data_IF_661694528035
#
_entry.id   IF_661694528035
#
_cell.length_a   1.000
_cell.length_b   1.000
_cell.length_c   1.000
_cell.angle_alpha   90.00
_cell.angle_beta   90.00
_cell.angle_gamma   90.00
#
_symmetry.space_group_name_H-M   'P 1'
#
loop_
_entity.id
_entity.type
_entity.pdbx_description
1 polymer ?
#
# COMPACT_ATOMS: atom_id res chain seq x y z
N UNK A 1 15.85 10.42 -5.25
CA UNK A 1 15.37 11.73 -4.05
C UNK A 1 14.02 11.69 -3.57
N UNK A 2 12.67 11.57 -3.73
CA UNK A 2 11.41 10.90 -3.36
C UNK A 2 11.65 9.95 -2.37
N UNK A 3 12.26 9.03 -2.67
CA UNK A 3 11.91 7.62 -1.60
C UNK A 3 13.08 8.27 -0.19
N UNK A 4 14.26 8.79 -0.76
CA UNK A 4 15.25 9.64 0.60
C UNK A 4 14.36 10.72 1.56
N UNK A 5 13.36 11.05 1.14
CA UNK A 5 12.62 12.05 2.04
C UNK A 5 11.65 11.49 2.75
N UNK A 6 11.07 10.37 2.24
CA UNK A 6 9.68 9.23 2.52
C UNK A 6 10.87 8.80 3.58
N UNK A 7 11.89 8.42 3.82
CA UNK A 7 12.68 7.32 4.68
C UNK A 7 12.95 8.69 5.42
N UNK A 8 13.38 9.45 5.32
CA UNK A 8 13.83 10.65 6.73
C UNK A 8 12.64 10.71 7.20
N UNK A 9 11.19 11.48 6.58
CA UNK A 9 10.03 11.68 7.27
C UNK A 9 9.48 10.36 8.13
N UNK A 10 9.87 9.13 7.44
CA UNK A 10 9.25 8.19 8.39
C UNK A 10 10.23 7.52 9.32
N UNK A 11 11.39 7.88 9.41
CA UNK A 11 12.35 7.84 10.48
C UNK A 11 12.11 8.88 11.61
N UNK A 12 12.29 9.96 11.32
CA UNK A 12 11.88 11.16 11.61
C UNK A 12 10.28 11.16 12.42
N UNK A 13 9.54 10.50 12.07
CA UNK A 13 8.12 10.21 12.70
C UNK A 13 8.38 8.90 13.80
N UNK A 14 8.85 7.53 13.20
CA UNK A 14 9.01 7.01 14.50
C UNK A 14 9.93 7.64 14.87
N UNK A 15 10.86 8.30 15.53
CA UNK A 15 12.10 8.61 16.52
C UNK A 15 10.87 10.00 17.38
N UNK A 16 10.29 10.54 16.56
CA UNK A 16 9.55 11.75 17.33
C UNK A 16 8.18 10.61 18.06
N UNK A 17 7.78 9.48 17.90
CA UNK A 17 6.43 9.07 18.51
C UNK A 17 7.59 8.23 19.84
N UNK A 18 8.54 8.54 20.19
CA UNK A 18 9.94 8.15 21.26
C UNK A 18 8.48 6.87 22.20
N UNK A 19 7.48 7.30 23.01
CA UNK A 19 6.99 6.44 24.48
C UNK A 19 5.80 5.91 23.58
N UNK A 20 5.30 5.75 22.34
CA UNK A 20 4.09 5.60 21.60
C UNK A 20 4.67 4.41 20.68
N UNK A 21 5.87 4.21 20.55
CA UNK A 21 6.62 3.34 19.22
C UNK A 21 5.16 2.07 18.48
N UNK A 22 4.52 1.56 19.73
CA UNK A 22 3.83 0.50 19.87
C UNK A 22 2.41 0.74 18.29
N UNK A 23 1.71 2.09 18.71
CA UNK A 23 0.71 2.73 18.21
C UNK A 23 0.84 3.13 17.07
N UNK A 24 2.31 3.27 16.30
CA UNK A 24 2.91 3.93 15.32
C UNK A 24 3.25 2.65 13.98
N UNK A 25 3.92 1.59 15.21
CA UNK A 25 3.89 0.31 14.22
C UNK A 25 2.77 0.16 14.07
N UNK A 26 1.66 -0.31 15.06
CA UNK A 26 0.20 -0.88 14.61
C UNK A 26 -0.67 0.14 13.36
N UNK A 27 -0.55 1.58 13.30
CA UNK A 27 -0.47 2.15 11.99
C UNK A 27 0.03 1.97 11.28
N UNK A 28 1.37 1.40 11.19
CA UNK A 28 2.08 0.46 9.68
C UNK A 28 1.86 -0.14 9.18
N UNK A 29 1.68 -1.31 10.24
CA UNK A 29 1.31 -2.60 9.61
C UNK A 29 0.00 -2.66 9.30
N UNK A 30 -1.10 -1.87 10.00
CA UNK A 30 -2.54 -1.99 9.26
C UNK A 30 -2.68 -1.12 7.86
N UNK A 31 -1.77 -0.01 8.02
CA UNK A 31 -1.78 0.79 6.50
C UNK A 31 -1.06 -0.31 5.58
N UNK A 32 0.08 -0.49 5.58
CA UNK A 32 0.48 -1.54 4.86
C UNK A 32 -0.21 -2.54 4.12
N UNK A 33 -1.21 -3.47 4.90
CA UNK A 33 -2.14 -4.79 4.51
C UNK A 33 -3.30 -3.94 3.91
N UNK A 34 -3.92 -3.03 4.46
CA UNK A 34 -5.39 -2.26 3.97
C UNK A 34 -4.92 -1.62 2.54
N UNK A 35 -3.42 -1.30 2.22
CA UNK A 35 -3.24 -0.56 0.94
C UNK A 35 -2.73 -1.77 -0.07
N UNK A 36 -2.00 -2.94 0.59
CA UNK A 36 -1.76 -3.99 -0.59
C UNK A 36 -3.20 -4.75 -0.78
N UNK A 37 -3.99 -5.15 0.32
CA UNK A 37 -5.06 -5.99 -0.28
C UNK A 37 -6.19 -4.99 -1.36
N UNK A 38 -6.23 -3.57 -0.89
CA UNK A 38 -6.38 -3.35 -2.19
C UNK A 38 -5.84 -2.94 -3.71
N UNK A 39 -4.66 -2.66 -3.94
CA UNK A 39 -4.02 -2.31 -4.65
C UNK A 39 -4.19 -3.81 -5.12
N UNK A 40 -4.21 -5.16 -5.02
CA UNK A 40 -4.05 -6.39 -5.43
C UNK A 40 -5.45 -6.69 -5.77
N UNK A 41 -6.74 -6.56 -5.45
CA UNK A 41 -8.21 -6.51 -5.56
C UNK A 41 -8.23 -5.56 -6.78
N UNK A 42 -7.64 -4.07 -7.09
CA UNK A 42 -8.15 -3.24 -7.88
C UNK A 42 -7.04 -3.23 -9.64
N UNK A 43 -6.05 -3.81 -9.02
CA UNK A 43 -5.10 -4.07 -10.38
C UNK A 43 -4.83 -5.34 -10.82
N UNK A 44 -4.65 -6.59 -10.15
CA UNK A 44 -4.18 -7.57 -10.44
C UNK A 44 -5.73 -8.61 -10.76
N UNK A 45 -6.91 -8.50 -10.23
CA UNK A 45 -7.87 -8.93 -10.95
C UNK A 45 -8.74 -8.15 -11.82
N UNK A 46 -8.32 -6.56 -12.07
CA UNK A 46 -8.77 -5.63 -12.73
C UNK A 46 -7.94 -5.95 -15.10
N UNK A 47 -7.28 -5.97 -14.49
CA UNK A 47 -6.38 -6.70 -16.07
C UNK A 47 -7.02 -7.67 -16.70
N UNK A 48 -8.24 -8.61 -16.59
CA UNK A 48 -8.79 -9.33 -16.96
C UNK A 48 -10.18 -8.59 -17.75
N UNK A 49 -10.94 -7.94 -16.94
CA UNK A 49 -12.49 -7.33 -17.62
C UNK A 49 -12.10 -6.06 -17.14
N UNK A 50 -12.06 -4.97 -18.61
CA UNK A 50 -12.52 -3.87 -18.35
C UNK A 50 -13.63 -3.48 -17.99
N UNK A 51 -14.81 -4.07 -18.03
CA UNK A 51 -15.97 -3.73 -17.98
C UNK A 51 -16.26 -4.13 -16.40
N UNK A 52 -15.48 -4.82 -15.56
CA UNK A 52 -15.56 -5.04 -14.33
C UNK A 52 -14.72 -4.29 -13.45
N UNK A 53 -13.72 -3.10 -14.06
CA UNK A 53 -12.95 -2.23 -13.36
C UNK A 53 -13.54 -1.35 -12.10
N UNK A 54 -14.97 -1.09 -12.39
CA UNK A 54 -15.28 -0.27 -10.94
C UNK A 54 -16.14 -0.84 -10.10
N UNK A 55 -16.30 -2.26 -10.25
CA UNK A 55 -16.53 -2.88 -9.28
C UNK A 55 -15.23 -3.64 -8.37
N UNK A 56 -14.28 -3.77 -9.29
CA UNK A 56 -13.25 -3.91 -8.60
C UNK A 56 -12.34 -2.86 -7.52
N UNK A 57 -12.84 -1.59 -8.02
CA UNK A 57 -12.09 -0.40 -7.11
C UNK A 57 -12.99 -0.48 -6.30
N UNK A 58 -14.59 -0.60 -6.37
CA UNK A 58 -15.24 -0.70 -4.78
C UNK A 58 -15.06 -1.57 -4.21
N UNK A 59 -14.83 -2.98 -4.67
CA UNK A 59 -14.23 -4.13 -3.88
C UNK A 59 -12.74 -3.68 -2.99
N UNK A 60 -12.22 -2.85 -4.17
CA UNK A 60 -10.66 -2.54 -2.67
C UNK A 60 -11.11 -1.94 -2.09
N UNK A 61 -11.88 -0.47 -2.42
CA UNK A 61 -12.22 0.42 -1.45
C UNK A 61 -12.81 -0.16 0.15
N UNK A 62 -13.90 -1.49 -0.13
CA UNK A 62 -14.36 -1.98 1.04
C UNK A 62 -13.67 -2.70 1.82
N UNK A 63 -12.52 -3.42 0.95
CA UNK A 63 -11.64 -4.22 1.49
C UNK A 63 -10.92 -3.12 2.64
N UNK A 64 -10.16 -2.27 2.09
CA UNK A 64 -9.31 -1.74 3.13
C UNK A 64 -10.17 -0.75 3.95
N UNK A 65 -11.51 -0.33 3.68
CA UNK A 65 -11.78 -0.26 5.20
C UNK A 65 -12.21 -1.23 6.01
N UNK A 66 -12.48 -2.37 5.71
CA UNK A 66 -12.82 -3.99 5.97
C UNK A 66 -11.12 -4.16 7.27
N UNK A 67 -10.40 -3.73 6.12
CA UNK A 67 -9.01 -4.06 7.72
C UNK A 67 -8.33 -2.96 8.01
N UNK A 68 -9.03 -1.94 7.84
CA UNK A 68 -9.03 -1.15 8.77
C UNK A 68 -9.80 -0.88 10.02
N UNK A 69 -11.29 -1.31 9.99
CA UNK A 69 -11.81 -1.25 10.65
C UNK A 69 -11.26 -2.77 11.91
N UNK A 70 -10.94 -3.43 11.42
CA UNK A 70 -10.71 -4.68 12.23
C UNK A 70 -9.55 -5.06 12.65
N UNK A 71 -8.52 -4.27 12.28
CA UNK A 71 -7.66 -3.59 12.58
C UNK A 71 -7.32 -2.63 13.86
N UNK A 72 -7.95 -1.94 13.75
CA UNK A 72 -8.44 -0.86 14.84
C UNK A 72 -9.36 -1.24 16.13
N UNK A 73 -9.89 -2.19 15.53
CA UNK A 73 -10.87 -2.87 16.99
C UNK A 73 -9.88 -4.38 17.27
N UNK A 74 -9.06 -4.38 16.68
CA UNK A 74 -8.05 -5.35 17.42
C UNK A 74 -6.91 -4.54 18.14
N UNK A 75 -6.34 -3.80 17.34
CA UNK A 75 -5.25 -2.96 18.35
C UNK A 75 -5.35 -1.80 19.72
N UNK A 76 -6.94 -2.19 19.79
CA UNK A 76 -7.75 -1.50 20.94
C UNK A 76 -7.91 -2.54 21.96
N UNK A 77 -8.14 -3.66 21.46
CA UNK A 77 -8.56 -4.83 22.80
C UNK A 77 -7.24 -5.23 22.60
N UNK A 78 -6.13 -5.68 22.42
CA UNK A 78 -4.83 -5.77 22.97
C UNK A 78 -3.58 -4.62 23.58
N UNK A 79 -4.43 -3.51 23.79
CA UNK A 79 -3.99 -2.09 24.47
C UNK A 79 -2.92 -2.11 23.49
N UNK A 80 -2.89 -2.15 22.34
CA UNK A 80 -1.77 -2.00 21.82
C UNK A 80 -1.61 -0.07 21.06
N UNK A 81 -3.12 0.67 21.20
CA UNK A 81 -3.18 1.93 20.84
C UNK A 81 -3.04 2.32 22.27
N UNK A 82 -2.43 2.88 22.59
CA UNK A 82 -2.35 3.38 23.62
C UNK A 82 -2.17 5.07 23.75
N UNK A 83 -2.42 5.57 22.34
CA UNK A 83 -2.78 6.96 21.68
C UNK A 83 -3.74 7.09 20.67
N UNK A 84 -4.86 6.92 20.16
CA UNK A 84 -5.19 7.11 19.53
C UNK A 84 -5.12 8.38 18.38
N UNK A 85 -4.47 9.64 18.80
CA UNK A 85 -4.38 10.32 17.47
C UNK A 85 -2.93 9.98 17.17
N UNK A 86 -1.54 9.65 17.81
CA UNK A 86 -0.66 9.06 17.01
C UNK A 86 -1.00 8.10 16.29
N UNK A 87 -1.81 6.91 16.52
CA UNK A 87 -2.41 6.12 15.61
C UNK A 87 -2.95 6.79 14.65
N UNK A 88 -4.06 7.52 14.12
CA UNK A 88 -4.24 8.23 13.06
C UNK A 88 -3.41 8.78 12.22
N UNK A 89 -2.27 9.82 13.15
CA UNK A 89 -1.02 10.58 11.98
C UNK A 89 -0.54 9.61 11.41
N UNK A 90 0.05 8.34 12.09
CA UNK A 90 0.81 7.13 11.63
C UNK A 90 0.47 6.40 10.30
N UNK A 91 -0.79 6.13 10.66
CA UNK A 91 -1.66 5.56 9.72
C UNK A 91 -2.21 6.15 8.22
N UNK A 92 -2.47 7.81 8.45
CA UNK A 92 -2.21 8.65 7.62
C UNK A 92 -1.55 8.73 6.84
N UNK A 93 -0.12 8.99 7.26
CA UNK A 93 0.97 8.92 6.56
C UNK A 93 1.26 8.29 6.08
N UNK A 94 1.48 6.36 6.40
CA UNK A 94 1.89 5.36 5.76
C UNK A 94 0.83 4.57 4.92
N UNK A 95 -0.16 4.94 4.91
CA UNK A 95 -1.12 5.32 4.02
C UNK A 95 -1.02 5.87 2.52
N UNK A 96 -0.36 7.01 2.53
CA UNK A 96 -0.10 7.82 1.92
C UNK A 96 1.22 7.21 0.82
N UNK A 97 2.62 7.33 1.53
CA UNK A 97 3.90 6.33 1.31
C UNK A 97 3.39 5.01 0.87
N UNK A 98 2.76 4.32 1.22
CA UNK A 98 2.53 2.54 0.65
C UNK A 98 1.88 2.88 -0.46
N UNK A 99 1.08 3.88 -1.02
CA UNK A 99 -0.05 4.03 -1.93
C UNK A 99 0.85 4.11 -3.16
N UNK A 100 1.55 5.44 -2.55
CA UNK A 100 3.66 5.98 -3.61
C UNK A 100 4.19 4.61 -4.39
N UNK A 101 4.39 3.42 -3.09
CA UNK A 101 5.47 2.52 -3.35
C UNK A 101 4.84 1.83 -4.05
N UNK A 102 3.18 1.17 -3.69
CA UNK A 102 2.45 0.08 -4.84
C UNK A 102 2.64 1.18 -6.63
N UNK A 103 1.97 2.23 -6.20
CA UNK A 103 1.74 3.18 -7.37
C UNK A 103 3.34 3.05 -8.81
N UNK A 104 4.43 3.17 -7.70
CA UNK A 104 5.61 2.94 -8.49
C UNK A 104 5.99 1.67 -8.80
N UNK A 105 5.75 0.42 -7.61
CA UNK A 105 5.96 -0.94 -8.24
C UNK A 105 5.01 -1.11 -9.37
N UNK A 106 4.06 -0.86 -9.32
CA UNK A 106 3.02 -1.07 -10.92
C UNK A 106 3.93 -0.43 -12.20
N UNK A 107 4.33 0.55 -12.22
CA UNK A 107 5.17 1.00 -12.97
C UNK A 107 6.41 0.04 -13.70
N UNK A 108 7.19 -0.09 -12.76
CA UNK A 108 7.94 -0.90 -12.88
C UNK A 108 8.07 -2.40 -13.03
N UNK A 109 6.68 -2.90 -13.09
CA UNK A 109 5.75 -3.98 -13.23
C UNK A 109 6.05 -3.72 -14.97
N UNK A 110 4.70 -3.09 -15.37
CA UNK A 110 4.50 -2.04 -16.84
C UNK A 110 5.39 -2.20 -17.63
N UNK A 111 6.20 -1.40 -17.33
CA UNK A 111 7.94 -1.31 -17.89
C UNK A 111 8.89 -2.60 -18.00
N UNK A 112 9.03 -3.50 -17.36
CA UNK A 112 9.12 -4.60 -17.66
C UNK A 112 8.49 -5.85 -18.39
N UNK A 113 7.44 -5.53 -18.55
CA UNK A 113 6.28 -6.34 -19.08
C UNK A 113 6.44 -6.10 -20.87
N UNK A 114 6.51 -4.72 -21.06
CA UNK A 114 6.71 -4.11 -22.12
C UNK A 114 8.12 -4.58 -22.74
N UNK A 115 9.27 -4.59 -21.98
CA UNK A 115 10.29 -4.58 -22.52
C UNK A 115 10.84 -6.15 -22.81
N UNK A 116 9.54 -6.96 -22.26
CA UNK A 116 9.80 -8.60 -22.55
C UNK A 116 8.97 -8.85 -23.70
N UNK A 117 7.85 -8.08 -24.00
CA UNK A 117 6.91 -7.63 -25.11
C UNK A 117 7.84 -7.96 -26.05
N UNK A 118 8.74 -6.81 -26.64
CA UNK A 118 9.32 -6.02 -27.49
C UNK A 118 10.57 -6.87 -27.96
N UNK A 119 11.13 -8.23 -26.40
CA UNK A 119 12.25 -8.64 -26.85
C UNK A 119 12.01 -10.15 -27.91
N UNK A 120 10.66 -10.65 -27.51
CA UNK A 120 10.13 -11.55 -28.06
C UNK A 120 9.74 -10.87 -29.55
N UNK A 121 9.36 -10.10 -29.65
CA UNK A 121 8.79 -9.52 -30.74
C UNK A 121 10.11 -9.35 -32.11
N UNK A 122 11.48 -8.82 -31.41
CA UNK A 122 12.33 -8.85 -32.18
C UNK A 122 13.12 -10.41 -32.24
N UNK A 123 13.05 -11.07 -31.67
CA UNK A 123 13.43 -12.43 -31.78
C UNK A 123 12.51 -13.48 -33.07
N UNK A 124 11.37 -12.75 -33.31
CA UNK A 124 10.30 -13.44 -34.14
C UNK A 124 10.64 -12.82 -35.49
N UNK A 125 10.97 -11.68 -35.78
CA UNK A 125 11.53 -10.87 -36.35
C UNK A 125 13.26 -11.25 -37.58
N UNK A 126 14.09 -12.19 -36.88
CA UNK A 126 15.13 -12.46 -36.73
C UNK A 126 15.42 -13.86 -37.22
N UNK A 127 14.04 -14.56 -37.30
CA UNK A 127 13.79 -15.99 -38.05
C UNK A 127 13.14 -15.50 -39.17
#
# INVERSE_FOLDING_TARGET
MKFGLIFLMSTLGGVLSGEHFHSFMAGFGIASVAVGSGYWLAFRCSTRYPQLALMLLLMGMMAKMAVTITGVMWGIEANVINSPIIFALSYLFFSIVVTYLYSRLREFQMARASAADKASKLQLKAA
#
